data_IF_669506728862
#
_entry.id   IF_669506728862
#
_cell.length_a   1.000
_cell.length_b   1.000
_cell.length_c   1.000
_cell.angle_alpha   90.00
_cell.angle_beta   90.00
_cell.angle_gamma   90.00
#
_symmetry.space_group_name_H-M   'P 1'
#
loop_
_entity.id
_entity.type
_entity.pdbx_description
1 polymer ?
#
# COMPACT_ATOMS: atom_id res chain seq x y z
N UNK A 1 -60.81 2.13 40.83
CA UNK A 1 -59.37 1.82 40.08
C UNK A 1 -59.94 3.03 39.34
N UNK A 2 -59.74 4.42 39.76
CA UNK A 2 -59.97 5.64 39.16
C UNK A 2 -58.49 5.69 37.84
N UNK A 3 -59.00 5.82 36.71
CA UNK A 3 -57.60 5.76 35.15
C UNK A 3 -58.03 7.20 35.28
N UNK A 4 -56.88 8.07 36.00
CA UNK A 4 -56.22 9.25 35.60
C UNK A 4 -56.67 10.07 34.52
N UNK A 5 -57.55 10.98 33.64
CA UNK A 5 -57.37 11.38 32.48
C UNK A 5 -56.45 12.53 32.47
N UNK A 6 -55.40 11.85 31.66
CA UNK A 6 -54.12 12.96 30.94
C UNK A 6 -54.72 14.04 30.54
N UNK A 7 -54.19 15.07 31.15
CA UNK A 7 -54.56 16.66 30.10
C UNK A 7 -54.24 16.73 29.04
N UNK A 8 -55.71 17.18 28.25
CA UNK A 8 -55.71 17.14 26.55
C UNK A 8 -54.05 18.15 26.35
N UNK A 9 -53.91 19.28 27.23
CA UNK A 9 -52.55 19.90 27.21
C UNK A 9 -51.30 19.39 27.45
N UNK A 10 -51.01 18.21 27.75
CA UNK A 10 -49.87 17.25 27.86
C UNK A 10 -49.48 16.44 27.06
N UNK A 11 -50.27 15.97 26.35
CA UNK A 11 -50.85 15.32 25.27
C UNK A 11 -50.44 16.21 23.59
N UNK A 12 -50.66 17.15 23.86
CA UNK A 12 -50.15 18.15 22.85
C UNK A 12 -48.61 18.63 23.31
N UNK A 13 -48.05 18.66 24.80
CA UNK A 13 -46.64 19.12 25.06
C UNK A 13 -46.02 17.94 24.24
N UNK A 14 -46.19 16.99 24.78
CA UNK A 14 -45.78 15.67 24.66
C UNK A 14 -45.26 15.19 23.04
N UNK A 15 -46.55 15.51 22.28
CA UNK A 15 -46.59 15.10 20.66
C UNK A 15 -45.36 16.35 20.28
N UNK A 16 -45.54 18.04 20.77
CA UNK A 16 -44.80 19.00 20.03
C UNK A 16 -43.41 18.80 20.98
N UNK A 17 -42.64 18.21 22.13
CA UNK A 17 -41.44 17.43 22.64
C UNK A 17 -41.37 16.08 21.20
N UNK A 18 -42.08 15.32 20.83
CA UNK A 18 -41.53 14.57 20.35
C UNK A 18 -41.46 14.91 18.46
N UNK A 19 -42.08 15.86 18.31
CA UNK A 19 -41.98 16.50 16.74
C UNK A 19 -40.90 17.26 16.85
N UNK A 20 -40.01 17.99 17.82
CA UNK A 20 -38.94 18.81 18.30
C UNK A 20 -37.83 17.63 17.93
N UNK A 21 -37.83 16.74 19.35
CA UNK A 21 -36.95 15.45 18.69
C UNK A 21 -36.95 14.91 17.75
N UNK A 22 -37.30 14.49 16.92
CA UNK A 22 -37.38 14.33 15.44
C UNK A 22 -36.56 15.01 14.37
N UNK A 23 -36.90 16.45 14.93
CA UNK A 23 -36.33 17.35 13.91
C UNK A 23 -35.00 17.62 13.93
N UNK A 24 -34.49 16.81 15.82
CA UNK A 24 -33.14 17.09 15.93
C UNK A 24 -32.81 15.39 15.78
N UNK A 25 -33.39 14.51 15.15
CA UNK A 25 -32.88 13.38 15.04
C UNK A 25 -32.24 13.16 13.31
N UNK A 26 -32.57 14.11 12.76
CA UNK A 26 -32.52 13.91 10.92
C UNK A 26 -31.43 15.26 10.61
N UNK A 27 -30.59 15.60 11.83
CA UNK A 27 -29.28 16.36 11.50
C UNK A 27 -28.40 16.34 11.90
N UNK A 28 -28.22 14.52 12.70
CA UNK A 28 -26.62 14.52 13.06
C UNK A 28 -26.38 13.07 11.69
N UNK A 29 -25.63 14.04 10.70
CA UNK A 29 -24.21 13.48 10.06
C UNK A 29 -24.68 12.00 9.19
N UNK A 30 -26.46 11.56 8.93
CA UNK A 30 -26.23 10.58 8.14
C UNK A 30 -26.36 10.46 6.38
N UNK A 31 -25.84 11.36 5.54
CA UNK A 31 -25.76 11.93 4.44
C UNK A 31 -25.09 12.87 4.09
N UNK A 32 -23.78 12.98 4.29
CA UNK A 32 -23.00 13.62 3.52
C UNK A 32 -21.39 13.65 2.75
N UNK A 33 -21.09 12.26 2.42
CA UNK A 33 -19.46 12.44 1.65
C UNK A 33 -19.86 11.56 0.49
N UNK A 34 -19.92 12.35 -0.29
CA UNK A 34 -19.49 12.22 -1.64
C UNK A 34 -18.63 10.83 -1.85
N UNK A 35 -18.99 9.89 -2.60
CA UNK A 35 -17.84 9.10 -2.47
C UNK A 35 -16.13 9.02 -3.02
N UNK A 36 -16.14 10.46 -3.37
CA UNK A 36 -15.31 10.66 -4.28
C UNK A 36 -14.50 11.95 -3.35
N UNK A 37 -15.24 12.30 -2.69
CA UNK A 37 -14.77 13.26 -1.26
C UNK A 37 -13.33 13.30 -1.05
N UNK A 38 -12.61 14.36 -1.40
CA UNK A 38 -11.01 13.87 -1.52
C UNK A 38 -10.46 14.87 0.25
N UNK A 39 -11.82 14.90 1.06
CA UNK A 39 -11.58 15.46 2.07
C UNK A 39 -10.71 14.41 3.79
N UNK A 40 -9.29 13.97 2.98
CA UNK A 40 -9.02 12.93 3.87
C UNK A 40 -8.59 13.18 5.13
N UNK A 41 -8.51 12.38 6.26
CA UNK A 41 -8.49 12.88 7.53
C UNK A 41 -7.33 11.76 8.31
N UNK A 42 -6.28 11.13 7.71
CA UNK A 42 -5.42 10.88 8.77
C UNK A 42 -3.62 11.47 8.48
N UNK A 43 -3.11 10.18 7.94
CA UNK A 43 -1.18 10.36 7.97
C UNK A 43 -1.34 11.06 6.64
N UNK A 44 0.00 12.03 6.56
CA UNK A 44 0.36 12.69 5.56
C UNK A 44 1.62 12.94 5.61
N UNK A 45 2.06 12.73 3.91
CA UNK A 45 3.15 12.36 3.35
C UNK A 45 4.67 11.25 4.04
N UNK A 46 3.38 10.02 4.37
CA UNK A 46 4.22 8.93 5.35
C UNK A 46 5.20 7.75 4.71
N UNK A 47 5.22 7.94 2.95
CA UNK A 47 6.31 7.51 2.49
C UNK A 47 7.80 7.93 2.94
N UNK A 48 7.60 9.54 2.58
CA UNK A 48 9.06 10.11 3.13
C UNK A 48 9.41 10.11 4.19
N UNK A 49 8.33 10.26 5.52
CA UNK A 49 8.70 9.96 6.36
C UNK A 49 9.41 8.66 7.41
N UNK A 50 8.70 7.61 6.50
CA UNK A 50 9.37 6.33 7.05
C UNK A 50 10.24 5.79 5.79
N UNK A 51 10.76 6.08 4.71
CA UNK A 51 11.94 6.13 4.09
C UNK A 51 13.10 6.52 4.50
N UNK A 52 13.14 7.96 5.50
CA UNK A 52 13.91 8.53 6.65
C UNK A 52 14.59 7.93 7.21
N UNK A 53 13.47 7.45 7.66
CA UNK A 53 13.54 6.63 9.43
C UNK A 53 14.54 5.46 8.69
N UNK A 54 13.97 4.48 7.53
CA UNK A 54 14.71 3.23 7.49
C UNK A 54 16.03 3.58 6.80
N UNK A 55 15.88 4.87 6.00
CA UNK A 55 17.82 4.95 5.77
C UNK A 55 18.89 5.05 6.84
N UNK A 56 18.27 5.54 7.50
CA UNK A 56 18.72 6.36 8.89
C UNK A 56 19.05 5.13 9.80
N UNK A 57 17.93 4.54 9.88
CA UNK A 57 18.27 3.00 10.84
C UNK A 57 19.58 2.44 9.92
N UNK A 58 19.13 1.98 8.98
CA UNK A 58 19.99 0.70 8.55
C UNK A 58 20.92 1.12 7.54
N UNK A 59 21.73 2.52 7.26
CA UNK A 59 22.74 2.70 6.59
C UNK A 59 23.81 2.36 7.00
N UNK A 60 24.40 1.70 8.09
CA UNK A 60 25.61 1.09 8.08
C UNK A 60 25.15 -0.68 8.21
N UNK A 61 24.01 -1.31 8.41
CA UNK A 61 23.98 -2.33 8.07
C UNK A 61 23.89 -3.10 6.89
N UNK A 62 24.40 -4.50 6.89
CA UNK A 62 24.83 -5.04 5.77
C UNK A 62 23.97 -6.30 5.58
N UNK A 63 22.81 -6.45 6.59
CA UNK A 63 21.29 -7.38 6.02
C UNK A 63 20.56 -6.74 6.43
N UNK A 64 19.29 -7.00 5.69
CA UNK A 64 17.85 -6.56 6.30
C UNK A 64 17.40 -7.41 6.34
N UNK A 65 16.04 -7.70 7.25
CA UNK A 65 14.62 -8.04 7.17
C UNK A 65 13.34 -7.90 7.03
N UNK A 66 12.94 -7.49 6.13
CA UNK A 66 11.51 -6.98 5.09
C UNK A 66 10.68 -7.73 5.29
N UNK A 67 9.66 -7.62 5.87
CA UNK A 67 8.12 -8.12 5.11
C UNK A 67 7.36 -7.16 4.20
N UNK A 68 6.71 -8.06 3.39
CA UNK A 68 6.31 -7.70 1.78
C UNK A 68 4.96 -8.33 2.02
N UNK A 69 3.61 -7.08 2.30
CA UNK A 69 2.45 -7.92 2.25
C UNK A 69 2.11 -6.93 0.99
N UNK A 70 0.74 -7.08 0.50
CA UNK A 70 0.05 -6.67 -0.83
C UNK A 70 -1.36 -6.98 -0.78
N UNK A 71 -2.08 -6.11 -1.32
CA UNK A 71 -3.63 -6.69 -1.65
C UNK A 71 -4.29 -6.48 -0.69
N UNK A 72 -4.80 -5.65 0.73
CA UNK A 72 -5.36 -5.53 1.53
C UNK A 72 -6.54 -5.32 1.88
N UNK A 73 -7.11 -4.31 0.38
CA UNK A 73 -8.50 -3.92 0.56
C UNK A 73 -9.33 -3.77 1.45
N UNK A 74 -10.65 -4.31 0.95
CA UNK A 74 -11.50 -4.30 1.92
C UNK A 74 -10.92 -5.44 3.27
N UNK A 75 -10.13 -6.51 3.23
CA UNK A 75 -9.88 -7.19 3.93
C UNK A 75 -9.61 -7.09 5.08
N UNK A 76 -10.30 -5.91 6.00
CA UNK A 76 -9.44 -5.26 7.31
C UNK A 76 -9.02 -5.89 8.53
N UNK A 77 -10.20 -6.98 8.56
CA UNK A 77 -9.81 -8.22 9.63
C UNK A 77 -8.73 -8.79 9.38
N UNK A 78 -8.12 -9.43 8.18
CA UNK A 78 -7.12 -9.96 7.58
C UNK A 78 -6.17 -9.33 7.90
N UNK A 79 -6.04 -7.86 7.38
CA UNK A 79 -4.92 -6.99 7.30
C UNK A 79 -4.50 -6.59 9.09
N UNK A 80 -5.40 -6.45 9.78
CA UNK A 80 -5.24 -6.40 11.40
C UNK A 80 -4.59 -7.61 12.01
N UNK A 81 -5.02 -8.73 11.69
CA UNK A 81 -3.78 -9.82 12.15
C UNK A 81 -2.46 -9.81 11.18
N UNK A 82 -2.43 -9.49 10.03
CA UNK A 82 -1.36 -9.61 9.45
C UNK A 82 -0.06 -8.23 10.31
N UNK A 83 -0.83 -7.57 10.58
CA UNK A 83 0.07 -6.06 11.16
C UNK A 83 0.12 -6.69 12.56
N UNK A 84 -0.41 -7.77 13.46
CA UNK A 84 -0.47 -8.10 14.58
C UNK A 84 0.90 -9.14 14.65
N UNK A 85 0.71 -9.84 13.15
CA UNK A 85 2.00 -10.79 13.23
C UNK A 85 3.11 -10.72 12.86
N UNK A 86 3.01 -9.48 12.06
CA UNK A 86 4.51 -8.68 11.80
C UNK A 86 4.88 -8.05 12.99
N UNK A 87 4.18 -6.96 13.98
CA UNK A 87 4.44 -6.95 15.11
C UNK A 87 5.10 -7.89 16.16
N UNK A 88 4.90 -8.91 16.01
CA UNK A 88 5.06 -10.34 17.48
C UNK A 88 6.44 -10.72 16.68
N UNK A 89 6.87 -10.82 15.76
CA UNK A 89 8.14 -10.93 14.53
C UNK A 89 9.08 -9.74 15.17
N UNK A 90 9.88 -9.64 15.85
CA UNK A 90 11.32 -8.24 16.52
C UNK A 90 12.25 -8.48 14.94
N UNK A 91 12.41 -9.41 14.47
CA UNK A 91 13.35 -9.53 13.69
C UNK A 91 13.18 -8.92 12.18
N UNK A 92 11.85 -8.12 11.98
CA UNK A 92 11.57 -7.75 10.86
C UNK A 92 12.12 -6.23 10.77
N UNK A 93 12.86 -5.60 9.91
CA UNK A 93 13.28 -4.47 10.27
C UNK A 93 12.10 -3.22 9.63
N UNK A 94 11.60 -3.68 8.51
CA UNK A 94 10.77 -2.39 8.09
C UNK A 94 9.45 -3.43 7.04
N UNK A 95 8.83 -2.76 6.82
CA UNK A 95 7.65 -3.19 6.04
C UNK A 95 7.63 -3.00 4.23
N UNK A 96 7.23 -3.60 3.66
CA UNK A 96 6.88 -3.04 2.39
C UNK A 96 5.31 -3.35 1.70
N UNK A 97 4.24 -2.29 1.55
CA UNK A 97 2.78 -3.01 1.14
C UNK A 97 2.90 -2.35 -0.47
N UNK A 98 2.84 -3.66 -1.58
CA UNK A 98 3.23 -3.71 -2.60
C UNK A 98 1.88 -3.17 -3.51
N UNK A 99 0.80 -2.05 -2.90
CA UNK A 99 -0.21 -1.51 -3.78
C UNK A 99 -1.46 -2.27 -3.16
N UNK A 100 -2.49 -2.05 -4.34
CA UNK A 100 -3.44 -2.25 -3.23
C UNK A 100 -4.29 -2.18 -2.31
N UNK A 101 -4.18 -0.80 -1.50
CA UNK A 101 -4.29 -0.71 -0.06
C UNK A 101 -6.36 -0.55 0.19
N UNK A 102 -6.56 0.21 -1.18
CA UNK A 102 -7.97 -0.22 -0.84
C UNK A 102 -8.62 -1.11 -2.23
N UNK A 103 -9.84 -0.95 -2.15
CA UNK A 103 -10.66 -1.73 -3.40
C UNK A 103 -11.65 -1.05 -4.10
N UNK A 104 -11.56 0.05 -3.87
CA UNK A 104 -12.50 1.27 -4.28
C UNK A 104 -11.93 2.65 -4.82
N UNK A 105 -10.92 2.67 -4.39
CA UNK A 105 -10.03 4.28 -3.96
C UNK A 105 -10.87 4.95 -3.69
N UNK A 106 -11.70 4.86 -2.50
CA UNK A 106 -12.47 6.16 -1.81
C UNK A 106 -12.00 6.20 -0.65
N UNK A 107 -11.33 7.49 -0.16
CA UNK A 107 -11.36 8.47 1.17
C UNK A 107 -11.17 7.37 2.04
N UNK A 108 -12.63 6.71 2.49
CA UNK A 108 -12.68 6.25 3.77
C UNK A 108 -12.28 4.99 3.53
N UNK A 109 -11.74 4.68 2.92
CA UNK A 109 -10.68 3.02 2.55
C UNK A 109 -9.59 3.52 3.06
N UNK A 110 -8.92 4.74 2.72
CA UNK A 110 -8.10 4.71 3.12
C UNK A 110 -7.78 5.59 4.56
N UNK A 111 -8.96 5.91 5.05
CA UNK A 111 -9.41 6.26 6.52
C UNK A 111 -8.99 4.88 7.08
N UNK A 112 -9.69 3.69 6.79
CA UNK A 112 -9.65 2.73 7.54
C UNK A 112 -8.88 2.20 7.55
N UNK A 113 -7.88 1.40 6.38
CA UNK A 113 -6.20 1.26 6.12
C UNK A 113 -5.20 1.94 6.63
N UNK A 114 -5.29 3.28 6.84
CA UNK A 114 -4.57 4.39 8.07
C UNK A 114 -4.82 3.78 9.16
N UNK A 115 -5.76 3.68 9.81
CA UNK A 115 -6.43 2.84 11.14
C UNK A 115 -5.54 1.53 11.70
N UNK A 116 -5.58 0.90 10.45
CA UNK A 116 -4.58 -0.33 10.97
C UNK A 116 -3.13 -0.66 10.97
N UNK A 117 -2.56 -0.14 9.35
CA UNK A 117 -1.19 0.10 9.20
C UNK A 117 -0.61 0.88 10.10
N UNK A 118 -1.20 2.02 10.80
CA UNK A 118 -0.35 3.13 11.81
C UNK A 118 -0.13 2.20 13.37
N UNK A 119 -0.95 1.10 13.39
CA UNK A 119 -0.30 0.35 14.20
C UNK A 119 0.96 -0.39 14.14
N UNK A 120 1.51 -0.68 13.20
CA UNK A 120 2.71 -1.44 13.00
C UNK A 120 3.68 -0.90 13.66
N UNK A 121 4.54 -1.10 14.55
CA UNK A 121 5.65 -1.10 15.40
C UNK A 121 7.38 -0.82 14.49
N UNK A 122 6.59 -0.43 13.71
CA UNK A 122 7.99 -1.16 12.01
C UNK A 122 7.85 0.06 11.23
N UNK A 123 8.69 0.70 10.31
CA UNK A 123 8.35 1.61 9.37
C UNK A 123 7.89 0.92 8.29
N UNK A 124 7.21 1.85 7.47
CA UNK A 124 6.97 1.08 6.62
C UNK A 124 6.31 1.63 4.90
N UNK A 125 6.16 1.48 3.89
CA UNK A 125 6.20 2.29 3.01
C UNK A 125 5.41 1.55 2.27
N UNK A 126 4.19 2.26 1.36
CA UNK A 126 3.39 1.45 0.34
C UNK A 126 3.59 2.14 -1.14
N UNK A 127 3.22 1.74 -1.96
CA UNK A 127 3.52 1.23 -3.09
C UNK A 127 1.65 1.51 -3.28
N UNK A 128 1.52 2.43 -5.05
CA UNK A 128 -0.25 2.60 -5.27
C UNK A 128 -0.38 1.30 -6.47
N UNK A 129 -1.50 0.59 -5.84
CA UNK A 129 -1.70 -0.36 -7.14
C UNK A 129 -3.30 0.23 -7.69
N UNK A 130 -3.73 -0.51 -8.70
CA UNK A 130 -4.62 -0.19 -9.50
C UNK A 130 -6.02 -0.01 -9.26
N UNK A 131 -6.49 -0.73 -7.87
CA UNK A 131 -7.38 0.26 -6.69
C UNK A 131 -7.40 0.97 -6.41
N UNK A 132 -6.37 1.43 -6.19
CA UNK A 132 -5.88 2.64 -5.06
C UNK A 132 -6.27 4.09 -6.46
N UNK A 133 -6.16 4.09 -8.13
CA UNK A 133 -6.15 4.66 -8.61
C UNK A 133 -8.20 4.99 -8.58
N UNK A 134 -8.81 3.99 -8.34
CA UNK A 134 -10.37 4.20 -8.63
C UNK A 134 -11.34 5.30 -8.46
N UNK A 135 -11.82 5.82 -9.00
CA UNK A 135 -12.46 7.19 -8.55
C UNK A 135 -11.52 8.49 -8.82
N UNK A 136 -11.30 9.02 -6.90
CA UNK A 136 -10.15 9.88 -6.99
C UNK A 136 -9.24 9.25 -5.82
N UNK A 137 -9.07 8.12 -5.98
CA UNK A 137 -7.98 7.33 -5.12
C UNK A 137 -7.27 7.58 -5.01
N UNK A 138 -6.01 8.34 -6.46
CA UNK A 138 -4.83 8.12 -6.26
C UNK A 138 -4.48 10.08 -5.83
N UNK A 139 -5.43 10.65 -5.60
CA UNK A 139 -5.10 12.30 -5.11
C UNK A 139 -5.44 11.93 -3.43
N UNK A 140 -5.83 11.35 -3.19
CA UNK A 140 -5.96 10.62 -1.56
C UNK A 140 -4.35 10.08 -1.16
N UNK A 141 -4.01 8.89 -2.01
CA UNK A 141 -3.07 8.17 -1.99
C UNK A 141 -2.33 9.41 -2.00
N UNK A 142 -1.96 10.29 -3.18
CA UNK A 142 -0.90 11.13 -2.61
C UNK A 142 -0.99 12.01 -1.60
N UNK A 143 -2.44 12.53 -1.01
CA UNK A 143 -2.02 13.09 0.28
C UNK A 143 -1.45 11.87 1.45
N UNK A 144 -2.11 11.08 1.60
CA UNK A 144 -1.91 10.15 2.40
C UNK A 144 -0.21 9.76 2.44
N UNK A 145 0.38 9.25 1.38
CA UNK A 145 1.59 8.04 1.23
C UNK A 145 2.67 9.31 0.29
N UNK A 146 2.35 10.35 -0.21
CA UNK A 146 3.37 11.43 -0.86
C UNK A 146 3.24 11.50 -2.51
N UNK A 147 3.38 12.48 -2.94
CA UNK A 147 3.21 12.88 -4.17
C UNK A 147 3.71 12.30 -5.48
N UNK A 148 4.66 11.47 -4.98
CA UNK A 148 5.48 10.89 -5.92
C UNK A 148 4.94 9.76 -5.90
N UNK A 149 4.51 8.65 -7.30
CA UNK A 149 4.17 7.75 -7.75
C UNK A 149 5.13 6.73 -7.66
N UNK A 150 6.37 7.45 -8.27
CA UNK A 150 7.29 6.37 -7.78
C UNK A 150 8.59 7.02 -6.68
N UNK A 151 8.90 6.01 -6.67
CA UNK A 151 10.14 6.23 -5.14
C UNK A 151 11.19 5.62 -5.15
N UNK A 152 12.26 5.80 -4.29
CA UNK A 152 13.29 5.02 -3.97
C UNK A 152 14.08 5.13 -2.29
N UNK A 153 14.65 4.28 -2.44
CA UNK A 153 15.63 4.56 -1.08
C UNK A 153 16.49 3.28 -0.47
N UNK A 154 17.45 3.66 0.24
CA UNK A 154 18.61 2.80 0.10
C UNK A 154 18.57 2.57 1.72
N UNK A 155 19.02 0.91 1.91
CA UNK A 155 18.77 0.58 3.24
C UNK A 155 19.95 -0.31 2.97
N UNK A 156 20.88 -0.79 3.97
CA UNK A 156 22.26 -1.41 3.88
C UNK A 156 22.58 -2.09 2.61
N UNK A 157 22.97 -0.80 1.84
CA UNK A 157 23.76 -0.80 0.53
C UNK A 157 22.90 -1.46 -0.32
N UNK A 158 21.77 -1.47 -0.58
CA UNK A 158 20.76 -2.30 -1.21
C UNK A 158 19.29 -0.90 -1.70
N UNK A 159 19.46 -0.35 -2.90
CA UNK A 159 18.72 0.35 -3.33
C UNK A 159 16.86 -0.33 -3.43
N UNK A 160 16.39 -0.09 -2.89
CA UNK A 160 14.75 -0.33 -3.49
C UNK A 160 14.31 0.64 -4.28
N UNK A 161 13.73 -0.16 -5.85
CA UNK A 161 13.33 0.89 -6.57
C UNK A 161 11.67 0.20 -6.73
N UNK A 162 10.93 1.43 -6.09
CA UNK A 162 9.11 0.87 -6.40
C UNK A 162 8.98 1.85 -7.19
N UNK A 163 8.20 1.36 -8.12
CA UNK A 163 7.60 1.98 -9.47
C UNK A 163 5.87 1.65 -9.72
N UNK A 164 5.72 2.69 -10.10
CA UNK A 164 4.19 2.33 -10.37
C UNK A 164 4.10 1.62 -11.93
N UNK A 165 3.33 0.55 -12.07
CA UNK A 165 3.15 -0.13 -13.13
C UNK A 165 1.67 -0.28 -13.38
N UNK A 166 0.36 0.24 -13.26
CA UNK A 166 -0.48 0.68 -13.42
C UNK A 166 -0.84 1.22 -14.73
N UNK A 167 -0.51 0.48 -15.66
CA UNK A 167 -0.75 1.63 -16.84
C UNK A 167 -1.91 1.65 -18.09
N UNK A 168 -2.62 0.51 -17.34
CA UNK A 168 -4.62 0.91 -17.85
C UNK A 168 -4.82 1.67 -17.47
N UNK A 169 -5.09 2.13 -15.94
CA UNK A 169 -5.31 3.57 -15.44
C UNK A 169 -5.16 4.75 -16.13
N UNK A 170 -4.14 4.55 -16.90
CA UNK A 170 -3.98 5.94 -17.83
C UNK A 170 -4.53 6.00 -19.44
N UNK A 171 -5.26 5.07 -19.63
CA UNK A 171 -5.22 4.17 -21.27
C UNK A 171 -4.50 4.01 -21.75
N UNK A 172 -2.71 3.41 -21.19
CA UNK A 172 -1.93 3.80 -21.69
C UNK A 172 -1.46 4.96 -22.50
N UNK A 173 -1.60 6.14 -21.96
CA UNK A 173 -1.56 7.42 -22.18
C UNK A 173 -0.28 7.83 -21.37
N UNK A 174 0.05 7.39 -20.43
CA UNK A 174 1.10 7.97 -19.62
C UNK A 174 2.26 7.36 -19.91
N UNK A 175 3.39 7.28 -19.51
CA UNK A 175 4.77 6.75 -19.11
C UNK A 175 4.58 5.97 -18.39
N UNK A 176 3.95 4.78 -17.95
CA UNK A 176 3.84 3.82 -16.93
C UNK A 176 4.17 2.20 -18.00
N UNK A 177 5.50 1.60 -17.35
CA UNK A 177 6.64 2.25 -16.26
C UNK A 177 7.16 3.37 -17.02
N UNK A 178 7.71 4.41 -15.71
CA UNK A 178 8.74 5.47 -15.98
C UNK A 178 10.02 5.33 -16.18
N UNK A 179 10.24 4.92 -17.47
CA UNK A 179 11.40 4.81 -17.84
C UNK A 179 12.67 5.81 -17.27
N UNK A 180 12.13 7.04 -17.73
CA UNK A 180 12.55 8.22 -17.14
C UNK A 180 13.75 8.01 -15.78
N UNK A 181 12.78 8.02 -14.84
CA UNK A 181 12.65 7.58 -13.78
C UNK A 181 13.86 6.58 -13.67
N UNK A 182 13.21 5.45 -14.19
CA UNK A 182 14.30 3.96 -13.93
C UNK A 182 16.00 4.71 -14.24
N UNK A 183 15.89 5.20 -15.51
CA UNK A 183 16.97 5.47 -15.50
C UNK A 183 17.96 6.85 -14.73
N UNK A 184 17.38 7.52 -14.20
CA UNK A 184 17.66 8.54 -13.52
C UNK A 184 17.90 7.92 -12.08
N UNK A 185 17.95 6.65 -11.40
CA UNK A 185 18.02 5.66 -10.15
C UNK A 185 19.25 5.09 -10.27
N UNK A 186 19.00 4.52 -11.81
CA UNK A 186 20.88 4.47 -11.94
C UNK A 186 22.12 5.01 -11.39
N UNK A 187 22.17 6.39 -11.74
CA UNK A 187 22.70 7.22 -11.17
C UNK A 187 23.17 7.78 -9.69
N UNK A 188 21.78 8.22 -9.43
CA UNK A 188 21.25 8.91 -8.34
C UNK A 188 21.72 8.01 -7.07
N UNK A 189 22.83 8.42 -6.18
CA UNK A 189 23.29 7.82 -4.85
C UNK A 189 23.91 6.77 -5.44
N UNK A 190 24.31 6.57 -6.24
CA UNK A 190 25.01 5.15 -7.43
C UNK A 190 26.38 4.69 -6.05
N UNK A 191 27.37 5.48 -5.49
CA UNK A 191 28.63 5.53 -4.78
C UNK A 191 27.57 4.65 -3.13
N UNK A 192 26.16 4.75 -3.15
CA UNK A 192 25.86 4.30 -1.72
C UNK A 192 24.70 2.94 -1.27
N UNK A 193 24.92 2.13 -2.60
CA UNK A 193 24.33 1.04 -2.81
C UNK A 193 25.56 0.04 -4.45
N UNK A 194 25.01 -1.12 -3.63
CA UNK A 194 25.49 -2.17 -4.92
C UNK A 194 24.40 -3.18 -5.12
N UNK A 195 23.60 -3.06 -4.73
CA UNK A 195 22.11 -4.16 -4.70
C UNK A 195 20.89 -3.54 -5.40
N UNK A 196 20.36 -4.42 -5.84
CA UNK A 196 18.87 -3.62 -6.23
C UNK A 196 17.92 -4.47 -6.23
N UNK A 197 16.45 -4.16 -5.48
CA UNK A 197 15.45 -4.51 -5.89
C UNK A 197 14.23 -3.79 -5.88
N UNK A 198 13.76 -4.37 -7.37
CA UNK A 198 12.57 -3.90 -7.65
C UNK A 198 11.64 -4.23 -7.30
N UNK A 199 10.73 -3.41 -6.78
CA UNK A 199 9.12 -3.47 -6.32
C UNK A 199 8.01 -2.90 -7.13
N UNK A 200 7.13 -3.27 -7.66
CA UNK A 200 5.86 -2.94 -8.37
C UNK A 200 4.53 -3.37 -7.55
N UNK A 201 3.66 -3.08 -8.30
CA UNK A 201 2.15 -4.13 -8.19
C UNK A 201 1.88 -4.84 -9.20
N UNK A 202 2.09 -3.94 -10.11
CA UNK A 202 1.75 -5.38 -11.24
C UNK A 202 2.78 -5.48 -12.45
N UNK A 203 3.33 -6.68 -11.93
CA UNK A 203 4.24 -7.29 -12.78
C UNK A 203 3.71 -7.43 -14.75
N UNK A 204 5.52 -7.39 -15.26
CA UNK A 204 5.25 -7.74 -16.70
C UNK A 204 4.68 -8.91 -16.55
N UNK A 205 3.37 -9.02 -17.68
CA UNK A 205 2.78 -10.08 -18.17
C UNK A 205 0.96 -9.83 -17.42
N UNK A 206 0.94 -9.41 -16.56
CA UNK A 206 -0.31 -8.95 -15.96
C UNK A 206 -1.09 -7.79 -16.65
N UNK A 207 -2.58 -7.88 -16.72
CA UNK A 207 -3.53 -6.87 -17.57
C UNK A 207 -2.90 -5.48 -17.17
N UNK A 208 -2.79 -5.18 -15.72
CA UNK A 208 -2.73 -3.88 -15.46
C UNK A 208 -1.10 -3.19 -16.28
N UNK A 209 0.01 -4.11 -16.19
CA UNK A 209 1.01 -3.63 -17.31
C UNK A 209 1.37 -3.41 -18.42
N UNK A 210 1.66 -2.28 -18.69
CA UNK A 210 2.34 -2.20 -20.07
C UNK A 210 3.48 -2.93 -21.23
N UNK A 211 2.32 -4.14 -21.46
CA UNK A 211 2.79 -5.73 -22.30
C UNK A 211 4.03 -5.39 -23.33
N UNK A 212 3.66 -4.15 -24.08
CA UNK A 212 4.57 -3.54 -25.26
C UNK A 212 5.66 -3.31 -24.66
N UNK A 213 6.24 -3.18 -23.18
CA UNK A 213 7.62 -2.54 -23.20
C UNK A 213 7.99 -3.91 -22.45
N UNK A 214 7.37 -4.91 -21.82
CA UNK A 214 7.89 -5.81 -21.19
C UNK A 214 9.81 -6.08 -21.24
N UNK A 215 9.83 -6.66 -22.61
CA UNK A 215 11.17 -6.80 -22.66
C UNK A 215 12.37 -5.77 -22.37
N UNK A 216 12.27 -4.62 -22.56
CA UNK A 216 12.90 -3.19 -22.33
C UNK A 216 12.56 -3.13 -21.21
N UNK A 217 11.50 -3.22 -20.43
CA UNK A 217 11.88 -2.99 -18.90
C UNK A 217 12.86 -4.45 -18.42
N UNK A 218 12.56 -5.49 -18.53
CA UNK A 218 13.28 -6.55 -18.30
C UNK A 218 15.01 -6.88 -18.40
N UNK A 219 14.81 -6.09 -19.75
CA UNK A 219 16.67 -5.56 -20.26
C UNK A 219 16.80 -4.42 -19.10
N UNK A 220 16.47 -3.23 -18.71
CA UNK A 220 16.58 -2.08 -18.42
C UNK A 220 16.96 -2.42 -16.86
N UNK A 221 16.12 -3.00 -16.18
CA UNK A 221 16.07 -3.36 -14.64
C UNK A 221 17.86 -3.98 -14.35
N UNK A 222 18.33 -5.80 -15.30
CA UNK A 222 19.21 -6.21 -14.82
C UNK A 222 20.66 -5.20 -15.17
N UNK A 223 20.43 -3.92 -16.10
CA UNK A 223 21.74 -3.08 -16.00
C UNK A 223 22.21 -2.43 -14.21
N UNK A 224 20.99 -2.95 -13.91
CA UNK A 224 21.30 -2.35 -12.38
C UNK A 224 22.25 -2.91 -11.15
N UNK A 225 23.31 -2.54 -10.32
CA UNK A 225 23.98 -2.91 -9.77
C UNK A 225 23.42 -3.82 -8.39
N UNK A 226 23.92 -5.53 -8.70
CA UNK A 226 23.61 -6.85 -7.68
C UNK A 226 22.05 -6.86 -7.71
N UNK A 227 21.22 -6.70 -9.08
CA UNK A 227 19.79 -6.94 -9.34
C UNK A 227 19.38 -8.07 -8.49
N UNK A 228 18.76 -8.08 -7.22
CA UNK A 228 18.44 -9.59 -6.50
C UNK A 228 17.23 -10.19 -6.93
N UNK A 229 15.98 -9.41 -6.74
CA UNK A 229 14.93 -9.86 -7.04
C UNK A 229 14.04 -9.09 -7.30
N UNK A 230 12.75 -9.24 -8.24
CA UNK A 230 11.56 -8.67 -8.43
C UNK A 230 10.78 -8.62 -7.35
N UNK A 231 9.51 -7.62 -6.77
CA UNK A 231 8.66 -8.51 -5.94
C UNK A 231 7.43 -7.26 -6.06
N UNK A 232 5.91 -8.19 -6.44
CA UNK A 232 4.86 -7.54 -7.16
C UNK A 232 3.74 -7.97 -6.19
N UNK A 233 2.49 -7.62 -6.46
CA UNK A 233 1.25 -7.59 -5.55
C UNK A 233 0.54 -8.42 -6.98
N UNK A 234 -1.01 -7.89 -6.87
CA UNK A 234 -2.05 -7.74 -8.04
C UNK A 234 -2.03 -9.32 -8.13
N UNK A 235 -2.14 -10.33 -8.37
CA UNK A 235 -1.99 -11.63 -8.79
C UNK A 235 -3.04 -12.16 -7.79
N UNK A 236 -3.48 -11.77 -6.26
CA UNK A 236 -3.80 -12.68 -5.12
C UNK A 236 -3.23 -13.58 -5.11
N UNK A 237 -1.74 -14.20 -5.45
CA UNK A 237 -1.09 -15.45 -5.17
C UNK A 237 0.26 -15.44 -5.21
N UNK A 238 0.37 -16.13 -4.33
CA UNK A 238 2.25 -16.46 -3.66
C UNK A 238 2.77 -17.21 -4.90
N UNK A 239 3.95 -16.01 -5.52
CA UNK A 239 4.39 -16.65 -6.73
C UNK A 239 6.19 -16.79 -6.66
N UNK A 240 6.54 -17.68 -7.06
CA UNK A 240 8.23 -17.28 -7.10
C UNK A 240 8.81 -17.98 -8.48
N UNK A 241 8.88 -16.87 -9.96
CA UNK A 241 8.58 -17.25 -10.96
C UNK A 241 9.99 -16.28 -11.86
N UNK A 242 10.25 -16.99 -13.39
CA UNK A 242 11.51 -16.45 -13.87
C UNK A 242 10.53 -16.09 -14.98
N UNK A 243 9.87 -14.77 -14.88
CA UNK A 243 9.10 -14.63 -16.08
C UNK A 243 9.97 -15.05 -17.36
N UNK A 244 10.83 -14.34 -17.32
CA UNK A 244 11.78 -14.25 -18.69
C UNK A 244 12.95 -15.13 -19.02
N UNK A 245 13.02 -16.09 -17.94
CA UNK A 245 13.70 -17.50 -18.62
C UNK A 245 15.59 -16.70 -18.50
N UNK A 246 15.51 -15.85 -17.64
CA UNK A 246 17.07 -15.12 -17.44
C UNK A 246 17.69 -15.43 -16.20
N UNK A 247 16.90 -16.30 -15.57
CA UNK A 247 17.62 -16.26 -13.73
C UNK A 247 16.82 -14.95 -13.47
N UNK A 248 16.65 -14.12 -13.57
CA UNK A 248 15.72 -12.53 -12.65
C UNK A 248 14.59 -13.61 -12.10
N UNK A 249 14.14 -13.64 -10.78
CA UNK A 249 13.40 -14.16 -9.94
C UNK A 249 12.26 -12.71 -9.23
N UNK A 250 11.22 -13.12 -9.97
CA UNK A 250 9.77 -12.72 -9.62
C UNK A 250 8.70 -13.53 -8.45
N UNK A 251 8.59 -12.51 -7.46
CA UNK A 251 7.86 -12.95 -6.27
C UNK A 251 6.46 -12.18 -6.40
N UNK A 252 5.36 -12.96 -6.69
CA UNK A 252 4.17 -12.61 -6.60
C UNK A 252 3.88 -12.40 -4.65
N UNK A 253 3.49 -11.18 -3.82
CA UNK A 253 2.78 -11.35 -2.54
C UNK A 253 1.53 -11.44 -2.49
N UNK A 254 0.95 -12.59 -2.01
CA UNK A 254 -0.04 -12.91 -1.84
C UNK A 254 -1.30 -11.70 -0.96
N UNK A 255 -2.51 -11.76 -1.15
CA UNK A 255 -3.69 -11.04 -0.67
C UNK A 255 -4.14 -11.31 0.47
N UNK A 256 -3.96 -10.35 1.25
CA UNK A 256 -3.99 -10.16 2.98
C UNK A 256 -5.69 -11.33 3.54
N UNK A 257 -6.29 -12.07 2.63
CA UNK A 257 -7.53 -12.35 2.57
C UNK A 257 -6.90 -13.78 2.61
N UNK A 258 -5.68 -14.35 2.15
CA UNK A 258 -5.48 -15.59 2.02
C UNK A 258 -4.10 -15.46 3.48
N UNK A 259 -4.00 -14.74 3.90
CA UNK A 259 -3.45 -15.40 5.42
C UNK A 259 -2.21 -15.17 5.70
N UNK A 260 -1.58 -15.10 4.74
CA UNK A 260 0.00 -14.89 4.36
C UNK A 260 0.65 -13.87 3.95
N UNK A 261 2.01 -14.02 4.26
CA UNK A 261 2.97 -12.46 4.02
C UNK A 261 4.62 -13.50 3.35
N UNK A 262 5.11 -12.52 3.03
CA UNK A 262 6.54 -12.77 2.99
C UNK A 262 7.42 -11.76 3.36
N UNK A 263 8.60 -12.92 4.23
CA UNK A 263 9.75 -11.99 4.90
C UNK A 263 10.62 -12.70 3.80
N UNK A 264 11.82 -11.63 3.44
CA UNK A 264 13.08 -11.57 2.81
C UNK A 264 13.99 -10.68 3.95
N UNK A 265 15.28 -11.87 3.71
CA UNK A 265 16.24 -11.50 4.44
C UNK A 265 17.05 -11.35 3.16
N UNK A 266 17.69 -10.19 3.26
CA UNK A 266 18.52 -9.15 2.03
C UNK A 266 20.13 -9.88 2.79
N UNK A 267 21.15 -10.11 2.06
CA UNK A 267 22.92 -9.69 2.53
C UNK A 267 23.22 -9.45 1.53
N UNK A 268 24.93 -9.16 1.59
CA UNK A 268 25.66 -8.71 0.48
C UNK A 268 26.11 -10.43 -0.25
N UNK A 269 25.89 -11.74 0.13
CA UNK A 269 25.90 -12.52 -0.90
C UNK A 269 24.59 -13.16 -1.54
N UNK A 270 23.32 -12.36 -1.46
CA UNK A 270 22.52 -13.18 -1.89
C UNK A 270 21.29 -12.37 -1.01
N UNK A 271 20.10 -13.42 -1.14
CA UNK A 271 18.79 -13.31 0.00
C UNK A 271 17.91 -14.43 -0.10
N UNK A 272 16.96 -14.74 0.86
CA UNK A 272 16.24 -15.86 1.16
C UNK A 272 15.40 -15.11 1.57
N UNK A 273 14.09 -15.98 1.65
CA UNK A 273 12.73 -15.76 1.74
C UNK A 273 11.69 -16.82 2.47
N UNK A 274 10.76 -16.37 3.46
CA UNK A 274 10.18 -17.38 3.56
C UNK A 274 9.03 -16.82 4.16
N UNK A 275 7.77 -17.63 3.97
CA UNK A 275 6.66 -17.25 3.88
C UNK A 275 6.28 -17.51 5.58
N UNK A 276 5.12 -16.50 5.93
CA UNK A 276 4.50 -16.23 7.43
C UNK A 276 3.30 -16.63 6.92
N UNK A 277 2.55 -17.32 7.79
CA UNK A 277 0.80 -18.05 7.64
C UNK A 277 0.40 -17.23 9.65
N UNK A 278 -0.36 -16.52 9.47
CA UNK A 278 -1.50 -15.94 10.71
C UNK A 278 -2.60 -16.17 10.89
#
# INVERSE_FOLDING_TARGET
MQLSRIPFSFLRLVFLCILVLSLVACDKGMFDVHPYDTHYKGGINLNATNISLIESRYRNCDTLRVAFISDTHLWHKEFREEVKSINSNDSIDFVVHCGDFTDTGTTREFEWGWNIIKKLNKPYVVLIGNHDFLGTGDEVWKKEFGTALDFSFIAARTKFICINTNATEYDYMAAVPNFDYIQQQFYADSADFDRTVFVMHACPGSDQFNNNVKGMFDYVIKLFPGLQCCIYGHDHSRTAIDIFHDGVMWYGIDAAVHRNYQIFTFTPNGYRYETVHF
#
